data_IF_547014008183
#
_entry.id   IF_547014008183
#
_cell.length_a   1.000
_cell.length_b   1.000
_cell.length_c   1.000
_cell.angle_alpha   90.00
_cell.angle_beta   90.00
_cell.angle_gamma   90.00
#
_symmetry.space_group_name_H-M   'P 1'
#
loop_
_entity.id
_entity.type
_entity.pdbx_description
1 polymer ?
#
# COMPACT_ATOMS: atom_id res chain seq x y z
N UNK A 1 -18.36 -5.61 -15.65
CA UNK A 1 -18.08 -4.49 -14.70
C UNK A 1 -17.51 -5.58 -13.25
N UNK A 2 -17.30 -4.92 -12.34
CA UNK A 2 -17.38 -5.41 -10.90
C UNK A 2 -19.21 -6.36 -10.74
N UNK A 3 -19.98 -5.12 -10.51
CA UNK A 3 -21.28 -4.95 -10.46
C UNK A 3 -21.76 -6.53 -11.64
N UNK A 4 -21.32 -7.10 -12.81
CA UNK A 4 -21.75 -8.24 -13.77
C UNK A 4 -21.50 -9.39 -12.81
N UNK A 5 -20.42 -9.16 -12.18
CA UNK A 5 -20.07 -10.43 -11.52
C UNK A 5 -20.28 -10.65 -9.93
N UNK A 6 -21.61 -9.59 -9.57
CA UNK A 6 -22.37 -9.58 -8.07
C UNK A 6 -21.78 -9.19 -6.99
N UNK A 7 -20.41 -8.02 -7.22
CA UNK A 7 -20.51 -7.29 -6.43
C UNK A 7 -21.25 -6.09 -6.33
N UNK A 8 -21.63 -5.73 -4.81
CA UNK A 8 -22.28 -4.66 -4.53
C UNK A 8 -21.68 -3.70 -4.24
N UNK A 9 -21.76 -2.33 -4.37
CA UNK A 9 -20.98 -1.17 -4.33
C UNK A 9 -21.90 -0.49 -3.32
N UNK A 10 -21.64 -0.21 -2.47
CA UNK A 10 -21.91 0.81 -1.22
C UNK A 10 -21.83 2.26 -1.43
N UNK A 11 -20.22 2.53 -1.67
CA UNK A 11 -19.92 3.79 -2.21
C UNK A 11 -19.27 3.91 -3.41
N UNK A 12 -19.01 5.89 -3.83
CA UNK A 12 -18.57 5.98 -4.88
C UNK A 12 -16.87 5.66 -5.09
N UNK A 13 -17.17 4.99 -3.49
CA UNK A 13 -14.92 5.19 -3.73
C UNK A 13 -14.02 4.48 -4.32
N UNK A 14 -13.01 4.71 -4.75
CA UNK A 14 -11.91 3.82 -5.61
C UNK A 14 -11.19 3.21 -4.62
N UNK A 15 -11.61 3.10 -2.98
CA UNK A 15 -10.91 2.04 -2.37
C UNK A 15 -11.81 0.65 -1.94
N UNK A 16 -13.54 1.47 -2.78
CA UNK A 16 -14.40 -0.37 -2.16
C UNK A 16 -13.84 -0.88 -3.48
N UNK A 17 -13.45 -0.27 -5.07
CA UNK A 17 -13.29 -0.99 -6.32
C UNK A 17 -11.85 -2.21 -6.03
N UNK A 18 -11.14 -1.29 -5.13
CA UNK A 18 -9.89 -2.08 -4.53
C UNK A 18 -10.18 -3.47 -3.74
N UNK A 19 -10.82 -3.36 -2.62
CA UNK A 19 -11.48 -4.21 -1.68
C UNK A 19 -12.07 -5.18 -2.90
N UNK A 20 -13.07 -5.03 -3.78
CA UNK A 20 -13.76 -5.91 -4.38
C UNK A 20 -12.61 -6.79 -5.29
N UNK A 21 -11.59 -6.02 -6.04
CA UNK A 21 -10.71 -6.66 -6.93
C UNK A 21 -10.10 -7.92 -5.74
N UNK A 22 -9.41 -7.66 -4.72
CA UNK A 22 -8.96 -8.28 -3.70
C UNK A 22 -9.90 -9.62 -3.44
N UNK A 23 -11.06 -9.11 -2.84
CA UNK A 23 -12.17 -9.84 -2.46
C UNK A 23 -12.53 -11.21 -3.96
N UNK A 24 -12.04 -11.24 -5.13
CA UNK A 24 -12.71 -12.00 -5.84
C UNK A 24 -10.54 -12.67 -6.36
N UNK A 25 -10.07 -12.56 -6.04
CA UNK A 25 -8.66 -12.94 -5.82
C UNK A 25 -8.74 -14.22 -5.35
N UNK A 26 -7.84 -14.91 -6.29
CA UNK A 26 -7.62 -16.07 -5.61
C UNK A 26 -6.14 -17.00 -5.48
N UNK A 27 -5.19 -15.59 -5.63
CA UNK A 27 -4.01 -15.62 -5.55
C UNK A 27 -3.64 -16.17 -3.88
N UNK A 28 -2.56 -16.73 -3.72
CA UNK A 28 -2.04 -17.29 -2.76
C UNK A 28 -1.24 -16.90 -2.22
N UNK A 29 -0.03 -16.51 -1.00
CA UNK A 29 -0.62 -16.09 -0.01
C UNK A 29 -1.06 -14.86 -0.03
N UNK A 30 -2.70 -14.66 0.71
CA UNK A 30 -3.17 -13.33 0.54
C UNK A 30 -2.71 -12.00 -0.13
N UNK A 31 -1.38 -11.48 0.40
CA UNK A 31 -0.49 -10.70 -0.18
C UNK A 31 -0.66 -10.17 -1.36
N UNK A 32 -0.57 -12.12 -2.13
CA UNK A 32 -0.44 -11.76 -3.91
C UNK A 32 -1.66 -11.24 -4.20
N UNK A 33 -3.06 -11.34 -3.61
CA UNK A 33 -4.10 -10.79 -4.14
C UNK A 33 -4.03 -9.39 -3.83
N UNK A 34 -3.68 -8.64 -3.10
CA UNK A 34 -3.22 -7.20 -2.86
C UNK A 34 -2.38 -6.76 -4.10
N UNK A 35 -1.29 -7.71 -4.27
CA UNK A 35 -0.28 -7.41 -5.63
C UNK A 35 -1.16 -7.32 -6.40
N UNK A 36 -2.13 -8.17 -6.75
CA UNK A 36 -2.75 -8.41 -8.34
C UNK A 36 -3.88 -7.50 -8.42
N UNK A 37 -4.27 -7.05 -7.73
CA UNK A 37 -5.39 -5.68 -7.62
C UNK A 37 -4.94 -4.85 -7.99
N UNK A 38 -3.84 -4.23 -7.15
CA UNK A 38 -2.93 -2.77 -7.65
C UNK A 38 -2.06 -3.01 -8.82
N UNK A 39 -1.71 -4.29 -9.33
CA UNK A 39 -1.63 -4.18 -10.69
C UNK A 39 -2.71 -3.86 -11.73
N UNK A 40 -3.95 -4.17 -11.02
CA UNK A 40 -5.30 -3.40 -11.96
C UNK A 40 -5.63 -1.79 -12.14
N UNK A 41 -4.51 -1.51 -10.85
CA UNK A 41 -4.94 -0.12 -11.11
C UNK A 41 -4.11 0.89 -11.99
N UNK A 42 -5.01 1.90 -12.61
CA UNK A 42 -4.27 2.65 -13.30
C UNK A 42 -4.24 4.19 -12.63
N UNK A 43 -3.41 4.85 -11.99
CA UNK A 43 -3.72 6.31 -11.90
C UNK A 43 -2.21 6.47 -10.23
N UNK A 44 -2.79 6.98 -9.30
CA UNK A 44 -1.86 7.71 -8.25
C UNK A 44 -2.84 6.91 -6.81
N UNK A 45 -1.82 6.12 -5.84
CA UNK A 45 -2.07 5.77 -4.79
C UNK A 45 -1.30 5.49 -3.67
N UNK A 46 -1.62 5.51 -2.42
CA UNK A 46 -0.95 5.37 -1.19
C UNK A 46 -1.68 4.91 -0.57
N UNK A 47 -1.53 3.02 -0.41
CA UNK A 47 -2.51 2.43 0.65
C UNK A 47 -1.55 2.17 1.50
N UNK A 48 -2.23 2.05 2.45
CA UNK A 48 -2.49 0.80 3.95
C UNK A 48 -3.37 0.21 3.92
N UNK A 49 -3.30 -1.52 3.93
CA UNK A 49 -4.01 -2.12 4.29
C UNK A 49 -4.12 -2.63 5.62
N UNK A 50 -4.45 -2.68 6.50
CA UNK A 50 -4.57 -3.41 7.37
C UNK A 50 -5.27 -4.88 7.84
N UNK A 51 -4.30 -6.34 7.76
CA UNK A 51 -5.52 -7.06 8.13
C UNK A 51 -4.98 -7.92 9.80
N UNK A 52 -5.53 -8.83 10.06
CA UNK A 52 -5.46 -9.56 11.30
C UNK A 52 -4.00 -9.63 12.00
N UNK A 53 -3.67 -10.04 10.80
CA UNK A 53 -1.78 -10.31 11.10
C UNK A 53 -0.61 -9.10 11.00
N UNK A 54 -1.10 -8.72 9.78
CA UNK A 54 -0.08 -7.84 9.13
C UNK A 54 -0.78 -6.57 8.45
N UNK A 55 0.28 -5.04 8.96
CA UNK A 55 -0.15 -4.14 7.79
C UNK A 55 0.75 -4.26 6.86
N UNK A 56 0.31 -3.82 5.28
CA UNK A 56 0.85 -4.06 4.01
C UNK A 56 0.31 -2.83 3.74
N UNK A 57 2.07 -2.05 3.17
CA UNK A 57 1.65 -0.34 2.79
C UNK A 57 2.27 -0.67 0.79
N UNK A 58 1.15 -0.23 0.36
CA UNK A 58 1.33 -0.10 -1.23
C UNK A 58 1.58 1.37 -2.11
N UNK A 59 2.21 1.75 -2.17
CA UNK A 59 2.64 3.00 -3.71
C UNK A 59 2.72 2.70 -5.00
N UNK A 60 2.31 3.13 -5.71
CA UNK A 60 1.71 3.28 -7.16
C UNK A 60 3.09 3.31 -7.78
N UNK A 61 2.71 2.60 -9.40
CA UNK A 61 4.44 2.43 -9.95
C UNK A 61 5.06 3.78 -10.36
N UNK A 62 4.49 4.96 -10.16
CA UNK A 62 4.85 5.99 -10.76
C UNK A 62 5.11 6.88 -9.58
N UNK A 63 4.93 6.61 -7.94
CA UNK A 63 5.74 7.48 -6.97
C UNK A 63 4.69 8.59 -6.58
N UNK A 64 3.52 8.44 -7.58
CA UNK A 64 3.15 9.76 -6.93
C UNK A 64 2.00 10.76 -6.32
N UNK A 65 2.02 9.49 -5.40
CA UNK A 65 1.78 10.59 -4.10
C UNK A 65 2.34 9.74 -2.99
N UNK A 66 2.90 10.49 -1.76
CA UNK A 66 3.85 10.43 -1.05
C UNK A 66 3.83 9.29 -0.09
N UNK A 67 4.65 8.37 0.53
CA UNK A 67 4.22 7.39 1.54
C UNK A 67 5.42 7.43 1.97
N UNK A 68 5.52 7.94 3.62
CA UNK A 68 6.88 7.76 4.18
C UNK A 68 6.98 5.95 5.12
N UNK A 69 7.97 6.07 5.49
CA UNK A 69 8.00 4.78 6.38
C UNK A 69 9.25 5.31 7.44
N UNK A 70 8.21 4.98 9.06
CA UNK A 70 9.11 5.31 10.44
C UNK A 70 9.31 4.50 11.07
N UNK A 71 10.01 4.39 12.24
CA UNK A 71 9.73 3.31 13.22
C UNK A 71 9.81 4.13 14.66
N UNK A 72 8.95 3.31 15.99
CA UNK A 72 8.70 3.65 17.32
C UNK A 72 9.90 2.80 17.79
N UNK A 73 10.29 3.64 19.24
CA UNK A 73 10.99 3.39 20.05
C UNK A 73 10.70 2.33 20.63
N UNK A 74 9.83 1.63 20.67
CA UNK A 74 9.17 -0.07 20.59
C UNK A 74 9.51 -0.70 19.50
N UNK A 75 10.15 -0.12 18.66
CA UNK A 75 10.09 -1.49 17.37
C UNK A 75 8.94 -0.84 16.26
N UNK A 76 7.96 -0.36 16.52
CA UNK A 76 6.51 -0.34 15.90
C UNK A 76 6.90 0.52 14.40
N UNK A 77 6.66 -0.43 13.06
CA UNK A 77 6.86 -0.05 11.82
C UNK A 77 5.22 1.13 12.00
N UNK A 78 5.43 2.23 11.16
CA UNK A 78 4.62 3.75 10.80
C UNK A 78 4.61 3.40 9.30
N UNK A 79 3.61 3.91 9.27
CA UNK A 79 3.51 4.56 7.58
C UNK A 79 2.42 5.86 7.55
N UNK A 80 3.21 6.90 7.14
CA UNK A 80 2.45 8.14 7.07
C UNK A 80 2.35 9.01 5.24
N UNK A 81 1.53 9.62 4.80
CA UNK A 81 2.05 10.36 3.65
C UNK A 81 2.75 11.55 3.86
N UNK A 82 3.13 11.88 4.90
CA UNK A 82 4.32 13.19 5.44
C UNK A 82 5.26 12.55 6.63
N UNK A 83 6.54 13.05 6.26
CA UNK A 83 7.30 13.20 7.54
C UNK A 83 7.12 13.93 9.05
N UNK A 84 6.00 14.87 8.39
CA UNK A 84 5.64 15.70 10.04
C UNK A 84 4.70 14.82 10.90
N UNK A 85 4.01 13.59 10.34
CA UNK A 85 3.23 12.81 11.07
C UNK A 85 4.22 11.86 11.84
N UNK A 86 5.50 11.80 11.36
CA UNK A 86 6.51 10.89 12.22
C UNK A 86 6.49 11.69 13.24
N UNK A 87 7.52 12.97 13.18
CA UNK A 87 7.90 13.71 14.09
C UNK A 87 6.88 13.72 15.35
N UNK A 88 5.36 14.28 15.00
CA UNK A 88 4.26 14.68 16.02
C UNK A 88 4.30 13.57 16.67
N UNK A 89 4.56 11.96 16.34
CA UNK A 89 4.21 11.33 16.69
C UNK A 89 5.82 10.55 17.16
N UNK A 90 6.71 11.10 17.48
CA UNK A 90 8.10 10.43 18.17
C UNK A 90 8.60 9.14 17.18
N UNK A 91 8.31 8.75 16.01
CA UNK A 91 8.94 7.87 14.95
C UNK A 91 9.84 8.49 14.32
N UNK A 92 10.85 7.71 14.65
CA UNK A 92 12.21 7.98 13.58
C UNK A 92 12.00 7.95 11.98
N UNK A 93 12.23 8.68 10.97
CA UNK A 93 11.55 8.63 9.81
C UNK A 93 13.54 7.61 9.08
N UNK A 94 12.54 6.50 8.11
CA UNK A 94 13.30 5.79 7.90
C UNK A 94 13.88 5.77 6.36
N UNK A 95 12.65 5.98 6.04
CA UNK A 95 12.60 6.50 4.34
C UNK A 95 11.71 6.13 3.36
N UNK A 96 11.04 6.78 2.35
CA UNK A 96 10.33 6.78 1.85
C UNK A 96 10.09 5.32 1.11
N UNK A 97 8.79 4.87 1.11
CA UNK A 97 8.23 3.61 0.48
C UNK A 97 8.70 3.98 -1.36
N UNK A 98 9.02 2.98 -1.80
CA UNK A 98 9.68 3.38 -3.33
C UNK A 98 8.68 3.25 -4.40
N UNK A 99 8.68 3.62 -5.26
CA UNK A 99 7.69 3.48 -6.52
C UNK A 99 7.16 2.24 -6.91
N UNK A 100 6.61 1.68 -6.89
CA UNK A 100 5.75 0.49 -7.11
C UNK A 100 5.59 -0.68 -6.20
N UNK A 101 6.35 -0.39 -4.55
CA UNK A 101 7.34 -0.79 -3.90
C UNK A 101 6.03 -1.09 -2.95
N UNK A 102 5.83 -2.77 -2.43
CA UNK A 102 5.05 -3.17 -1.44
C UNK A 102 5.90 -3.40 -0.34
N UNK A 103 5.48 -3.03 1.22
CA UNK A 103 5.82 -3.68 2.22
C UNK A 103 5.00 -4.42 2.84
N UNK A 104 5.46 -5.76 3.49
CA UNK A 104 4.87 -6.44 4.19
C UNK A 104 5.38 -6.30 5.66
N UNK A 105 4.87 -5.97 6.33
CA UNK A 105 5.46 -6.00 7.87
C UNK A 105 5.38 -7.40 8.61
N UNK A 106 5.94 -8.03 8.72
CA UNK A 106 5.30 -8.99 9.73
C UNK A 106 6.28 -9.41 11.34
N UNK A 107 5.48 -10.29 12.12
CA UNK A 107 6.25 -10.26 13.41
C UNK A 107 7.50 -11.28 13.62
N UNK A 108 7.42 -12.01 12.59
CA UNK A 108 8.29 -12.95 12.46
C UNK A 108 9.64 -12.82 11.66
N UNK A 109 9.05 -12.44 10.28
CA UNK A 109 9.70 -11.54 9.18
C UNK A 109 10.31 -10.40 9.16
N UNK A 110 9.84 -9.88 9.94
CA UNK A 110 10.10 -8.23 9.76
C UNK A 110 9.53 -7.99 8.81
N UNK A 111 10.00 -6.61 7.82
CA UNK A 111 9.59 -5.84 6.90
C UNK A 111 10.07 -6.33 5.47
N UNK A 112 9.02 -7.04 4.81
CA UNK A 112 9.18 -7.70 3.62
C UNK A 112 9.27 -6.36 2.68
N UNK A 113 9.90 -6.57 1.09
CA UNK A 113 9.77 -5.63 0.08
C UNK A 113 9.61 -6.42 -0.95
N UNK A 114 8.48 -5.89 -1.85
CA UNK A 114 8.33 -6.81 -2.93
C UNK A 114 7.82 -5.73 -3.68
N UNK A 115 9.13 -5.84 -5.44
CA UNK A 115 8.61 -4.61 -6.77
C UNK A 115 7.06 -5.28 -7.07
N UNK A 116 6.06 -4.42 -7.47
CA UNK A 116 5.00 -4.83 -8.69
C UNK A 116 5.55 -4.35 -10.11
N UNK A 117 6.34 -3.78 -10.60
CA UNK A 117 6.91 -3.63 -11.39
C UNK A 117 8.36 -2.62 -11.63
N UNK A 118 9.40 -3.15 -12.48
CA UNK A 118 10.15 -3.27 -12.40
C UNK A 118 10.70 -1.52 -12.76
N UNK A 119 11.04 -0.53 -12.13
CA UNK A 119 11.98 0.67 -12.98
C UNK A 119 11.31 2.00 -13.83
N UNK A 120 9.76 1.96 -13.06
CA UNK A 120 9.26 3.08 -13.96
C UNK A 120 9.79 4.37 -13.31
N UNK A 121 9.82 5.02 -14.55
CA UNK A 121 10.59 6.35 -14.28
C UNK A 121 9.56 7.59 -12.73
N UNK A 122 9.98 7.97 -11.93
CA UNK A 122 8.74 8.01 -11.08
C UNK A 122 8.74 9.65 -11.54
N UNK A 123 7.23 10.09 -11.31
CA UNK A 123 6.18 11.59 -11.56
C UNK A 123 5.65 11.76 -10.38
N UNK A 124 6.33 12.67 -9.71
CA UNK A 124 5.88 13.02 -8.89
C UNK A 124 5.17 14.11 -8.63
N UNK A 125 3.62 14.10 -7.58
CA UNK A 125 2.93 15.56 -7.89
C UNK A 125 4.13 16.88 -7.36
N UNK A 126 3.78 17.71 -8.46
CA UNK A 126 4.26 18.92 -7.71
C UNK A 126 4.00 20.12 -7.03
N UNK A 127 2.41 19.64 -6.17
CA UNK A 127 1.34 20.23 -5.59
C UNK A 127 1.77 19.66 -4.40
#
# INVERSE_FOLDING_TARGET
MLEDKGSIFNTSSDTEVILHLIAISKARPFFFRIVKACKKLEGACSMVFVTEDKPVAVRDPYGFRPLVMGRRSNGAVVFASETCTLDLIEATYEREVYPGEVLVVDKKDGVQSVCLIPHPKPKQCIF
#
